data_IF_991856280544
#
_entry.id   IF_991856280544
#
_cell.length_a   1.000
_cell.length_b   1.000
_cell.length_c   1.000
_cell.angle_alpha   90.00
_cell.angle_beta   90.00
_cell.angle_gamma   90.00
#
_symmetry.space_group_name_H-M   'P 1'
#
loop_
_entity.id
_entity.type
_entity.pdbx_description
1 polymer ?
#
# COMPACT_ATOMS: atom_id res chain seq x y z
N UNK A 1 -37.24 -7.19 -0.45
CA UNK A 1 -37.53 -7.09 -1.65
C UNK A 1 -37.33 -8.16 -2.56
N UNK A 2 -37.52 -8.87 -3.50
CA UNK A 2 -37.26 -10.19 -3.78
C UNK A 2 -36.18 -10.31 -4.06
N UNK A 3 -35.70 -11.84 -4.24
CA UNK A 3 -34.58 -12.64 -4.44
C UNK A 3 -34.71 -12.41 -6.00
N UNK A 4 -33.58 -11.70 -6.50
CA UNK A 4 -32.97 -12.45 -7.87
C UNK A 4 -32.40 -13.64 -8.18
N UNK A 5 -33.53 -14.64 -8.95
CA UNK A 5 -32.97 -15.79 -9.23
C UNK A 5 -30.97 -15.83 -9.38
N UNK A 6 -30.57 -16.88 -9.33
CA UNK A 6 -29.53 -17.54 -10.02
C UNK A 6 -29.29 -17.93 -10.97
N UNK A 7 -29.88 -17.22 -11.83
CA UNK A 7 -29.65 -17.26 -13.96
C UNK A 7 -28.36 -16.73 -13.74
N UNK A 8 -27.72 -17.77 -13.74
CA UNK A 8 -26.21 -17.45 -14.30
C UNK A 8 -25.87 -17.16 -15.77
N UNK A 9 -25.94 -16.11 -15.97
CA UNK A 9 -26.04 -15.18 -17.27
C UNK A 9 -24.53 -16.26 -17.80
N UNK A 10 -25.06 -16.86 -19.46
CA UNK A 10 -24.07 -17.85 -19.88
C UNK A 10 -22.84 -16.85 -20.55
N UNK A 11 -23.50 -15.54 -21.13
CA UNK A 11 -23.32 -14.99 -21.98
C UNK A 11 -22.14 -13.86 -22.06
N UNK A 12 -21.45 -13.40 -22.41
CA UNK A 12 -20.56 -12.15 -22.21
C UNK A 12 -21.25 -10.82 -21.93
N UNK A 13 -20.73 -10.50 -21.09
CA UNK A 13 -21.17 -8.87 -20.80
C UNK A 13 -20.68 -7.65 -22.08
N UNK A 14 -22.08 -7.24 -22.72
CA UNK A 14 -21.87 -6.19 -23.67
C UNK A 14 -20.44 -5.52 -22.97
N UNK A 15 -19.76 -4.46 -24.62
CA UNK A 15 -19.17 -3.16 -23.68
C UNK A 15 -19.84 -2.54 -23.06
N UNK A 16 -20.62 -1.78 -23.36
CA UNK A 16 -21.73 -0.90 -22.34
C UNK A 16 -21.92 -1.52 -21.07
N UNK A 17 -22.32 -2.68 -20.51
CA UNK A 17 -22.20 -2.98 -19.50
C UNK A 17 -21.18 -2.83 -18.89
N UNK A 18 -19.93 -3.50 -19.94
CA UNK A 18 -18.43 -3.21 -18.70
C UNK A 18 -17.99 -2.06 -18.48
N UNK A 19 -18.48 -0.61 -19.59
CA UNK A 19 -18.26 0.25 -19.26
C UNK A 19 -18.85 0.97 -17.76
N UNK A 20 -20.18 0.84 -17.60
CA UNK A 20 -21.34 1.01 -16.63
C UNK A 20 -20.57 0.58 -15.46
N UNK A 21 -20.06 -0.47 -15.06
CA UNK A 21 -19.36 -1.44 -14.41
C UNK A 21 -18.16 -0.72 -13.82
N UNK A 22 -17.01 -0.17 -14.39
CA UNK A 22 -16.00 0.81 -14.12
C UNK A 22 -16.20 2.27 -13.73
N UNK A 23 -17.32 2.66 -14.42
CA UNK A 23 -18.07 3.65 -13.77
C UNK A 23 -18.29 3.73 -12.39
N UNK A 24 -19.20 2.26 -12.16
CA UNK A 24 -19.40 2.47 -10.80
C UNK A 24 -18.28 1.79 -9.78
N UNK A 25 -17.51 1.36 -10.04
CA UNK A 25 -16.04 1.50 -9.63
C UNK A 25 -16.05 0.06 -9.35
N UNK A 26 -16.92 -1.31 -10.41
CA UNK A 26 -16.86 -2.67 -9.87
C UNK A 26 -15.94 -2.95 -10.84
N UNK A 27 -14.47 -3.08 -10.14
CA UNK A 27 -13.36 -3.71 -11.30
C UNK A 27 -12.94 -4.97 -10.67
N UNK A 28 -12.61 -6.12 -10.78
CA UNK A 28 -11.90 -7.22 -10.43
C UNK A 28 -10.73 -7.10 -10.00
N UNK A 29 -10.27 -7.55 -8.66
CA UNK A 29 -9.08 -7.01 -8.32
C UNK A 29 -8.42 -7.99 -7.23
N UNK A 30 -7.83 -8.54 -6.73
CA UNK A 30 -6.75 -9.38 -6.58
C UNK A 30 -5.88 -9.49 -5.43
N UNK A 31 -6.42 -9.30 -4.24
CA UNK A 31 -5.79 -9.28 -3.02
C UNK A 31 -4.60 -9.77 -2.88
N UNK A 32 -4.35 -11.40 -3.43
CA UNK A 32 -3.52 -11.79 -3.20
C UNK A 32 -2.30 -11.31 -4.32
N UNK A 33 -2.53 -10.88 -5.15
CA UNK A 33 -1.53 -10.41 -6.35
C UNK A 33 -0.68 -9.52 -5.38
N UNK A 34 -1.71 -8.60 -4.99
CA UNK A 34 -1.01 -7.30 -4.57
C UNK A 34 -0.06 -7.22 -3.15
N UNK A 35 -0.90 -8.09 -2.32
CA UNK A 35 -0.20 -8.63 -1.30
C UNK A 35 1.72 -9.69 -1.52
N UNK A 36 1.40 -10.51 -2.38
CA UNK A 36 2.15 -11.12 -3.21
C UNK A 36 3.48 -10.55 -4.10
N UNK A 37 3.26 -9.31 -4.62
CA UNK A 37 3.84 -8.04 -5.37
C UNK A 37 4.84 -7.65 -4.08
N UNK A 38 4.15 -7.23 -3.40
CA UNK A 38 4.48 -6.27 -2.23
C UNK A 38 5.48 -6.85 -1.22
N UNK A 39 5.12 -7.98 -0.95
CA UNK A 39 6.72 -9.15 -0.41
C UNK A 39 7.56 -9.55 -1.13
N UNK A 40 7.51 -9.59 -2.18
CA UNK A 40 8.70 -10.19 -3.10
C UNK A 40 9.72 -9.26 -3.72
N UNK A 41 8.57 -7.68 -4.07
CA UNK A 41 9.40 -6.51 -4.56
C UNK A 41 10.12 -6.10 -3.47
N UNK A 42 9.78 -5.79 -2.16
CA UNK A 42 9.91 -6.05 -0.41
C UNK A 42 11.41 -6.62 -0.58
N UNK A 43 11.27 -8.01 -0.78
CA UNK A 43 12.52 -8.67 -0.68
C UNK A 43 13.57 -8.47 -1.21
N UNK A 44 13.63 -8.28 -2.67
CA UNK A 44 14.40 -7.68 -3.39
C UNK A 44 14.74 -6.30 -3.61
N UNK A 45 14.16 -5.22 -2.84
CA UNK A 45 14.23 -4.07 -2.86
C UNK A 45 15.46 -4.09 -1.52
N UNK A 46 14.85 -4.75 -0.09
CA UNK A 46 15.93 -5.24 0.75
C UNK A 46 17.49 -5.78 0.55
N UNK A 47 17.23 -6.21 -0.57
CA UNK A 47 18.02 -6.93 -0.98
C UNK A 47 19.51 -6.14 -1.78
N UNK A 48 18.72 -4.93 -2.87
CA UNK A 48 19.71 -3.94 -3.56
C UNK A 48 19.96 -2.92 -2.26
N UNK A 49 19.25 -2.52 -1.58
CA UNK A 49 19.17 -1.38 -0.84
C UNK A 49 19.62 -1.49 0.50
N UNK A 50 19.44 -2.95 0.96
CA UNK A 50 19.53 -2.65 2.09
C UNK A 50 20.99 -2.59 2.95
N UNK A 51 22.07 -2.96 1.73
CA UNK A 51 23.32 -2.42 2.55
C UNK A 51 23.61 -0.88 2.54
N UNK A 52 22.99 -0.10 1.48
CA UNK A 52 23.36 1.15 1.66
C UNK A 52 22.37 1.53 3.11
N UNK A 53 21.10 1.00 3.55
CA UNK A 53 20.37 1.65 4.60
C UNK A 53 21.16 1.13 5.90
N UNK A 54 21.69 -0.05 6.26
CA UNK A 54 22.14 -0.39 7.12
C UNK A 54 23.76 0.44 7.60
N UNK A 55 24.20 0.77 6.46
CA UNK A 55 25.79 1.71 6.39
C UNK A 55 25.30 3.06 6.74
N UNK A 56 24.16 3.59 6.63
CA UNK A 56 23.16 4.94 6.89
C UNK A 56 23.26 5.08 8.46
N UNK A 57 22.69 3.87 8.71
CA UNK A 57 22.01 3.73 10.24
C UNK A 57 22.97 3.53 11.11
N UNK A 58 24.10 2.81 10.56
CA UNK A 58 25.47 2.43 11.45
C UNK A 58 26.35 3.88 11.43
N UNK A 59 26.32 4.75 10.54
CA UNK A 59 27.14 6.22 10.41
C UNK A 59 26.61 6.96 11.53
N UNK A 60 25.23 6.96 10.77
CA UNK A 60 24.15 8.25 11.85
C UNK A 60 24.28 7.29 13.37
N UNK A 61 23.98 6.28 13.86
CA UNK A 61 24.14 5.96 15.29
C UNK A 61 25.34 6.38 16.08
N UNK A 62 26.61 5.81 15.40
CA UNK A 62 27.91 6.19 15.43
C UNK A 62 28.03 7.43 15.66
N UNK A 63 27.67 8.29 14.45
CA UNK A 63 28.00 9.91 14.77
C UNK A 63 27.18 10.49 16.41
N UNK A 64 25.91 9.71 16.42
CA UNK A 64 24.92 10.11 17.91
C UNK A 64 25.69 9.55 18.94
N UNK A 65 26.32 8.81 19.15
CA UNK A 65 27.02 8.52 19.88
C UNK A 65 28.21 8.69 20.40
N UNK A 66 28.83 9.47 19.29
CA UNK A 66 30.17 10.08 19.70
C UNK A 66 29.98 11.60 19.40
N UNK A 67 29.45 12.11 20.75
CA UNK A 67 29.48 13.44 20.83
C UNK A 67 30.91 14.24 21.49
N UNK A 68 31.59 15.32 20.98
CA UNK A 68 32.14 15.86 21.66
C UNK A 68 31.59 17.12 22.81
N UNK A 69 32.52 17.43 23.97
CA UNK A 69 31.92 18.00 25.07
C UNK A 69 31.12 19.64 24.65
N UNK A 70 32.18 20.32 23.39
CA UNK A 70 31.04 21.47 22.85
C UNK A 70 29.82 21.36 21.90
N UNK A 71 29.78 19.84 21.26
CA UNK A 71 28.36 19.63 20.90
C UNK A 71 27.37 19.51 21.58
N UNK A 72 27.41 18.70 23.32
CA UNK A 72 26.78 18.57 24.32
C UNK A 72 26.39 20.08 24.69
N UNK A 73 26.87 21.24 25.00
CA UNK A 73 26.43 22.21 25.35
C UNK A 73 26.08 22.96 24.30
N UNK A 74 26.29 22.71 23.28
CA UNK A 74 25.36 23.77 22.60
C UNK A 74 24.29 23.16 21.23
N UNK A 75 23.21 22.93 21.95
CA UNK A 75 21.50 22.95 21.34
C UNK A 75 21.85 23.38 19.87
N UNK A 76 22.18 24.13 19.22
CA UNK A 76 21.86 24.76 17.48
C UNK A 76 23.21 23.10 17.19
N UNK A 77 24.53 22.63 17.51
CA UNK A 77 25.23 22.14 16.76
C UNK A 77 24.27 20.53 16.86
N UNK A 78 23.85 20.30 18.27
CA UNK A 78 22.96 19.23 18.21
C UNK A 78 21.92 19.11 17.11
N UNK A 79 21.19 20.07 16.96
CA UNK A 79 20.31 19.87 15.89
C UNK A 79 20.67 19.92 14.42
N UNK A 80 21.92 20.23 13.80
CA UNK A 80 22.61 20.27 12.77
C UNK A 80 23.12 18.76 12.89
N UNK A 81 24.05 18.34 13.86
CA UNK A 81 24.04 16.93 13.99
C UNK A 81 22.97 16.27 13.47
N UNK A 82 22.42 16.22 14.05
CA UNK A 82 20.79 15.35 13.80
C UNK A 82 20.44 15.59 12.79
N UNK A 83 20.19 16.77 11.86
CA UNK A 83 20.13 17.18 10.78
C UNK A 83 20.63 16.05 9.83
N UNK A 84 22.43 16.22 9.97
CA UNK A 84 23.22 16.07 9.28
C UNK A 84 23.21 14.65 8.69
N UNK A 85 22.66 14.03 9.90
CA UNK A 85 22.84 12.41 10.06
C UNK A 85 21.71 11.46 9.55
N UNK A 86 20.32 12.58 9.53
CA UNK A 86 19.13 11.86 8.96
C UNK A 86 18.98 11.88 8.06
N UNK A 87 19.63 13.07 6.88
CA UNK A 87 19.74 13.25 5.39
C UNK A 87 20.34 11.63 4.80
N UNK A 88 21.25 11.24 5.63
CA UNK A 88 22.26 10.32 5.58
C UNK A 88 21.26 8.56 5.28
N UNK A 89 20.11 9.11 6.03
CA UNK A 89 19.13 7.87 6.35
C UNK A 89 17.96 7.58 5.52
N UNK A 90 17.90 8.93 4.68
CA UNK A 90 16.15 9.18 4.28
C UNK A 90 16.46 8.59 2.61
N UNK A 91 17.59 9.09 2.39
CA UNK A 91 17.35 8.44 1.06
C UNK A 91 17.41 7.06 0.80
N UNK A 92 18.38 6.34 0.97
CA UNK A 92 18.22 4.85 1.41
C UNK A 92 16.68 4.02 1.52
N UNK A 93 16.42 4.82 2.63
CA UNK A 93 14.88 4.41 2.90
C UNK A 93 13.54 4.62 2.01
N UNK A 94 13.65 6.15 1.50
CA UNK A 94 12.87 6.38 0.51
C UNK A 94 12.99 5.68 -1.23
N UNK A 95 14.01 5.09 -1.16
CA UNK A 95 14.48 3.88 -2.87
C UNK A 95 13.25 2.99 -1.99
N UNK A 96 13.78 2.13 -0.83
CA UNK A 96 12.89 1.54 0.07
C UNK A 96 11.23 1.42 -0.30
N UNK A 97 10.61 2.70 0.20
CA UNK A 97 9.37 3.05 0.43
C UNK A 97 9.12 2.90 -0.83
N UNK A 98 9.40 3.95 -1.69
CA UNK A 98 9.09 4.27 -3.29
C UNK A 98 9.10 3.03 -4.03
N UNK A 99 9.84 2.29 -3.96
CA UNK A 99 9.75 0.66 -4.53
C UNK A 99 8.72 -0.62 -4.29
N UNK A 100 8.62 -0.46 -2.88
CA UNK A 100 7.61 -0.60 -2.29
C UNK A 100 5.85 -0.17 -2.78
N UNK A 101 6.15 1.15 -2.60
CA UNK A 101 4.83 1.88 -3.03
C UNK A 101 4.48 1.31 -4.66
N UNK A 102 5.50 1.92 -5.72
CA UNK A 102 5.64 0.82 -7.31
C UNK A 102 4.74 -0.10 -6.89
N UNK A 103 5.10 -1.32 -6.28
CA UNK A 103 4.91 -2.56 -6.23
C UNK A 103 3.39 -2.65 -5.71
N UNK A 104 3.70 -1.87 -4.72
CA UNK A 104 1.66 -2.23 -4.44
C UNK A 104 0.92 -1.50 -5.46
N UNK A 105 1.01 -0.31 -5.56
CA UNK A 105 -0.05 0.01 -6.86
C UNK A 105 -0.28 -1.03 -8.08
N UNK A 106 1.21 -1.17 -8.30
CA UNK A 106 1.23 -2.13 -9.83
C UNK A 106 0.29 -3.25 -9.63
N UNK A 107 0.50 -3.89 -8.07
CA UNK A 107 -0.46 -5.05 -7.99
C UNK A 107 -1.50 -4.64 -7.61
N UNK A 108 -1.81 -3.78 -6.90
CA UNK A 108 -3.29 -3.79 -7.13
C UNK A 108 -4.24 -3.57 -8.20
N UNK A 109 -3.17 -2.92 -9.43
CA UNK A 109 -3.54 -1.87 -10.78
C UNK A 109 -4.09 -3.59 -11.17
N UNK A 110 -3.03 -4.78 -11.39
CA UNK A 110 -2.20 -5.76 -12.00
C UNK A 110 -3.86 -6.50 -12.63
N UNK A 111 -4.70 -6.26 -11.95
CA UNK A 111 -6.17 -7.37 -12.01
C UNK A 111 -6.96 -6.07 -11.82
N UNK A 112 -7.61 -6.04 -13.15
CA UNK A 112 -8.94 -5.13 -13.55
C UNK A 112 -8.44 -3.35 -13.98
N UNK A 113 -7.41 -3.12 -13.33
CA UNK A 113 -6.59 -1.89 -14.52
C UNK A 113 -7.21 -1.19 -13.29
N UNK A 114 -6.67 0.34 -13.85
CA UNK A 114 -7.16 1.74 -13.21
C UNK A 114 -8.67 2.06 -13.29
N UNK A 115 -8.97 2.24 -12.23
CA UNK A 115 -10.39 3.01 -12.79
C UNK A 115 -10.57 4.06 -11.84
N UNK A 116 -11.08 5.33 -12.54
CA UNK A 116 -11.60 6.26 -11.48
C UNK A 116 -12.90 6.50 -11.30
N UNK A 117 -13.32 6.42 -10.13
CA UNK A 117 -14.97 6.24 -10.28
C UNK A 117 -15.13 7.37 -8.89
N UNK A 118 -15.77 8.37 -9.36
CA UNK A 118 -16.61 9.34 -8.23
C UNK A 118 -17.65 8.74 -7.43
N UNK A 119 -18.74 8.28 -8.45
CA UNK A 119 -19.75 7.38 -7.42
C UNK A 119 -19.36 5.88 -6.59
N UNK A 120 -17.75 5.42 -6.69
CA UNK A 120 -17.35 4.26 -5.71
C UNK A 120 -16.84 5.40 -4.48
N UNK A 121 -16.10 6.36 -5.12
CA UNK A 121 -15.74 7.11 -3.68
C UNK A 121 -16.37 8.05 -3.03
N UNK A 122 -18.18 8.07 -3.01
CA UNK A 122 -18.90 9.06 -2.88
C UNK A 122 -19.43 7.95 -1.15
N UNK A 123 -19.86 8.65 -0.62
CA UNK A 123 -19.88 7.59 0.91
C UNK A 123 -21.61 7.08 0.88
N UNK A 124 -21.64 5.80 0.72
CA UNK A 124 -23.03 5.12 1.05
C UNK A 124 -22.75 4.52 2.10
N UNK A 125 -24.52 5.07 3.04
CA UNK A 125 -24.55 4.23 4.08
C UNK A 125 -24.80 3.05 3.72
N UNK A 126 -25.44 2.15 2.65
CA UNK A 126 -25.23 0.86 2.65
C UNK A 126 -24.25 0.11 2.98
N UNK A 127 -22.86 0.72 2.84
CA UNK A 127 -21.65 -0.12 3.21
C UNK A 127 -21.50 -0.24 4.46
N UNK A 128 -22.22 0.75 5.57
CA UNK A 128 -21.94 0.89 6.57
C UNK A 128 -22.80 -0.33 7.46
N UNK A 129 -23.97 -1.01 6.72
CA UNK A 129 -24.22 -1.72 7.68
C UNK A 129 -23.50 -2.85 8.18
N UNK A 130 -24.03 -3.04 9.75
CA UNK A 130 -23.11 -4.09 10.29
C UNK A 130 -23.60 -5.58 9.93
N UNK A 131 -25.36 -5.73 9.60
CA UNK A 131 -25.90 -7.17 9.17
C UNK A 131 -25.35 -7.54 8.08
N UNK A 132 -24.66 -6.73 7.15
CA UNK A 132 -24.48 -7.08 5.92
C UNK A 132 -22.53 -7.42 6.05
N UNK A 133 -22.04 -6.86 6.63
CA UNK A 133 -20.72 -7.07 7.28
C UNK A 133 -20.90 -8.47 8.20
N UNK A 134 -21.85 -8.63 8.85
CA UNK A 134 -21.54 -10.31 9.68
C UNK A 134 -21.82 -11.55 8.25
N UNK A 135 -22.99 -10.95 7.34
CA UNK A 135 -23.01 -11.80 6.54
C UNK A 135 -22.06 -12.19 5.58
N UNK A 136 -21.18 -10.98 5.04
CA UNK A 136 -19.74 -11.79 4.77
C UNK A 136 -18.67 -12.39 5.29
N UNK A 137 -18.62 -12.03 6.77
CA UNK A 137 -17.61 -12.40 7.62
C UNK A 137 -17.96 -13.84 7.78
N UNK A 138 -19.09 -14.32 7.70
CA UNK A 138 -19.56 -15.97 8.51
C UNK A 138 -20.37 -16.71 6.86
N UNK A 139 -20.30 -15.78 5.76
CA UNK A 139 -20.82 -16.29 4.74
C UNK A 139 -19.77 -17.20 3.71
N UNK A 140 -20.35 -17.63 3.08
CA UNK A 140 -19.80 -18.91 2.38
C UNK A 140 -17.87 -18.49 1.67
N UNK A 141 -17.72 -17.76 1.50
CA UNK A 141 -16.99 -16.37 1.55
C UNK A 141 -15.64 -16.91 2.46
N UNK A 142 -16.11 -17.05 3.45
CA UNK A 142 -15.37 -17.48 4.39
C UNK A 142 -14.76 -18.69 4.91
N UNK A 143 -15.21 -19.61 4.19
CA UNK A 143 -15.05 -21.24 4.17
C UNK A 143 -14.00 -21.63 2.89
N UNK A 144 -13.59 -20.50 1.80
CA UNK A 144 -12.67 -20.53 0.88
C UNK A 144 -11.25 -19.32 0.59
#
# INVERSE_FOLDING_TARGET
MAESDGQERTEEATPRRLQQAKEKGQVARSKELASVSVLVVGAVSLMWFGDLLARGLYRMMGRLFSLSREEIFDSSKLFEIIGGTLTGLLLPLLLILVTLFVAALLGAAGVGGISFSTEAAMPKLSKLNPLSGFKRMFGLQSWV
#
